data_IF_662651030751
#
_entry.id   IF_662651030751
#
_cell.length_a   1.000
_cell.length_b   1.000
_cell.length_c   1.000
_cell.angle_alpha   90.00
_cell.angle_beta   90.00
_cell.angle_gamma   90.00
#
_symmetry.space_group_name_H-M   'P 1'
#
loop_
_entity.id
_entity.type
_entity.pdbx_description
1 polymer ?
#
# COMPACT_ATOMS: atom_id res chain seq x y z
N UNK A 1 -14.24 -2.49 10.77
CA UNK A 1 -13.35 -3.20 9.62
C UNK A 1 -11.72 -2.98 10.22
N UNK A 2 -11.37 -3.81 10.40
CA UNK A 2 -9.67 -3.36 10.67
C UNK A 2 -8.67 -3.85 9.91
N UNK A 3 -7.55 -2.95 9.41
CA UNK A 3 -6.17 -3.05 8.64
C UNK A 3 -5.70 -3.96 8.82
N UNK A 4 -5.02 -4.65 8.06
CA UNK A 4 -4.13 -5.60 8.51
C UNK A 4 -2.78 -5.34 8.58
N UNK A 5 -1.83 -6.08 8.68
CA UNK A 5 -0.18 -5.96 9.21
C UNK A 5 0.68 -4.43 8.72
N UNK A 6 0.77 -5.10 7.13
CA UNK A 6 1.04 -3.49 6.53
C UNK A 6 0.26 -2.75 5.13
N UNK A 7 0.92 -1.93 4.80
CA UNK A 7 0.50 -1.01 4.15
C UNK A 7 0.08 -1.44 3.25
N UNK A 8 0.48 -2.78 2.36
CA UNK A 8 0.59 -3.29 0.90
C UNK A 8 -0.82 -4.48 1.46
N UNK A 9 -0.76 -4.97 2.64
CA UNK A 9 -1.77 -6.06 2.79
C UNK A 9 -3.21 -5.02 2.87
N UNK A 10 -3.22 -3.76 3.56
CA UNK A 10 -4.32 -2.59 2.98
C UNK A 10 -4.70 -2.63 2.11
N UNK A 11 -3.76 -2.23 1.33
CA UNK A 11 -4.49 -1.99 -0.41
C UNK A 11 -4.49 -2.97 -1.15
N UNK A 12 -3.95 -4.27 -0.70
CA UNK A 12 -4.67 -5.50 -1.37
C UNK A 12 -6.09 -5.99 -1.02
N UNK A 13 -6.21 -5.81 0.29
CA UNK A 13 -7.68 -6.32 0.70
C UNK A 13 -8.67 -5.27 0.40
N UNK A 14 -8.36 -4.48 0.29
CA UNK A 14 -9.22 -3.05 -0.07
C UNK A 14 -10.36 -3.56 -1.14
N UNK A 15 -9.51 -4.42 -2.20
CA UNK A 15 -10.27 -5.40 -3.30
C UNK A 15 -11.75 -5.55 -3.09
N UNK A 16 -11.89 -6.13 -1.80
CA UNK A 16 -13.23 -6.50 -1.20
C UNK A 16 -14.50 -5.25 -0.67
N UNK A 17 -13.66 -3.96 -0.58
CA UNK A 17 -14.47 -3.28 0.35
C UNK A 17 -16.21 -2.28 -0.54
N UNK A 18 -15.92 -2.41 -1.77
CA UNK A 18 -16.78 -2.13 -2.92
C UNK A 18 -18.39 -3.72 -2.66
N UNK A 19 -17.51 -4.77 -2.28
CA UNK A 19 -18.43 -5.62 -2.20
C UNK A 19 -19.48 -6.00 -1.32
N UNK A 20 -18.55 -5.42 0.41
CA UNK A 20 -18.96 -5.06 1.80
C UNK A 20 -19.88 -4.21 1.80
N UNK A 21 -19.66 -3.12 0.94
CA UNK A 21 -20.48 -1.92 0.77
C UNK A 21 -22.09 -2.20 0.31
N UNK A 22 -21.51 -2.57 -0.72
CA UNK A 22 -23.04 -3.73 -1.22
C UNK A 22 -24.06 -4.57 -0.45
N UNK A 23 -22.90 -5.21 0.28
CA UNK A 23 -23.46 -6.64 0.98
C UNK A 23 -24.10 -5.77 2.33
N UNK A 24 -24.08 -4.87 2.88
CA UNK A 24 -24.25 -4.12 3.61
C UNK A 24 -25.94 -3.31 3.77
N UNK A 25 -25.91 -2.74 2.57
CA UNK A 25 -27.10 -2.41 1.75
C UNK A 25 -27.22 -0.78 2.47
N UNK A 26 -28.41 0.08 1.84
CA UNK A 26 -28.35 1.56 2.47
C UNK A 26 -28.43 1.79 3.85
N UNK A 27 -28.99 1.06 4.94
CA UNK A 27 -28.72 1.28 5.96
C UNK A 27 -27.64 0.92 7.08
N UNK A 28 -26.60 0.33 6.06
CA UNK A 28 -25.29 -0.11 6.64
C UNK A 28 -24.61 0.55 6.79
N UNK A 29 -23.74 0.91 8.00
CA UNK A 29 -22.24 1.70 7.99
C UNK A 29 -21.53 0.99 8.10
N UNK A 30 -20.19 1.35 7.38
CA UNK A 30 -18.80 0.70 6.85
C UNK A 30 -17.65 1.86 7.80
N UNK A 31 -17.09 1.57 8.86
CA UNK A 31 -16.28 1.90 9.83
C UNK A 31 -14.56 0.91 9.23
N UNK A 32 -13.67 2.18 8.95
CA UNK A 32 -12.70 1.19 8.42
C UNK A 32 -11.58 2.01 9.21
N UNK A 33 -10.48 1.53 9.77
CA UNK A 33 -9.73 1.27 10.55
C UNK A 33 -8.11 1.39 9.59
N UNK A 34 -7.54 2.00 8.83
CA UNK A 34 -6.43 1.96 8.41
C UNK A 34 -5.17 2.61 8.96
N UNK A 35 -3.70 2.28 8.17
CA UNK A 35 -2.42 2.90 8.71
C UNK A 35 -3.00 4.59 8.28
N UNK A 36 -2.53 5.43 8.89
CA UNK A 36 -2.95 6.87 8.89
C UNK A 36 -2.46 7.92 7.22
N UNK A 37 -1.33 6.94 6.32
CA UNK A 37 -1.28 7.40 5.34
C UNK A 37 -2.11 6.86 4.47
N UNK A 38 -2.89 5.73 4.47
CA UNK A 38 -3.74 5.72 3.65
C UNK A 38 -5.15 6.01 3.79
N UNK A 39 -5.26 7.04 4.89
CA UNK A 39 -6.91 7.75 5.19
C UNK A 39 -7.56 8.61 4.46
N UNK A 40 -6.58 9.20 3.80
CA UNK A 40 -7.43 10.21 2.47
C UNK A 40 -7.34 9.04 1.26
N UNK A 41 -6.79 8.16 1.03
CA UNK A 41 -7.14 7.14 -0.25
C UNK A 41 -8.62 6.74 0.09
N UNK A 42 -8.48 5.82 1.11
CA UNK A 42 -9.88 4.90 1.48
C UNK A 42 -10.91 6.14 1.77
N UNK A 43 -10.76 7.41 2.40
CA UNK A 43 -12.29 7.94 2.48
C UNK A 43 -12.53 8.27 0.89
N UNK A 44 -11.54 8.98 0.05
CA UNK A 44 -11.89 9.29 -1.62
C UNK A 44 -12.40 8.09 -2.60
N UNK A 45 -12.13 6.90 -1.61
CA UNK A 45 -12.83 5.50 -2.98
C UNK A 45 -13.90 5.28 -2.30
N UNK A 46 -13.99 5.30 -0.40
CA UNK A 46 -15.17 4.89 -0.21
C UNK A 46 -15.45 6.09 0.54
N UNK A 47 -16.81 7.05 -0.20
CA UNK A 47 -16.88 8.46 0.63
C UNK A 47 -18.11 7.94 2.00
N UNK A 48 -19.06 6.52 1.56
CA UNK A 48 -19.85 6.71 2.89
C UNK A 48 -19.48 5.91 3.75
N UNK A 49 -17.99 5.40 4.06
CA UNK A 49 -17.54 5.10 5.39
C UNK A 49 -17.03 5.64 5.69
N UNK A 50 -16.80 5.46 6.97
CA UNK A 50 -16.19 6.20 7.83
C UNK A 50 -14.73 5.99 8.23
N UNK A 51 -13.52 6.46 7.82
CA UNK A 51 -12.33 6.15 7.60
C UNK A 51 -11.50 7.35 8.64
N UNK A 52 -10.71 5.86 9.56
CA UNK A 52 -9.72 6.66 10.45
C UNK A 52 -8.70 5.61 10.81
N UNK A 53 -7.66 6.33 11.82
CA UNK A 53 -6.52 5.22 11.88
C UNK A 53 -6.46 4.13 12.94
N UNK A 54 -5.91 3.17 12.49
CA UNK A 54 -5.43 1.87 13.73
C UNK A 54 -4.50 2.69 14.09
N UNK A 55 -3.61 2.18 15.64
CA UNK A 55 -2.49 2.40 16.20
C UNK A 55 -1.97 0.74 16.44
N UNK A 56 -0.93 0.59 16.37
CA UNK A 56 -0.35 -0.71 16.55
C UNK A 56 0.78 -0.25 17.92
N UNK A 57 0.68 -1.20 18.86
CA UNK A 57 2.05 -0.95 20.36
C UNK A 57 2.00 -2.41 20.51
N UNK A 58 2.95 -2.19 21.24
CA UNK A 58 3.44 -3.58 22.08
C UNK A 58 3.35 -3.11 23.40
N UNK A 59 2.97 -4.44 24.22
CA UNK A 59 2.02 -4.36 25.29
C UNK A 59 2.29 -5.62 25.76
N UNK A 60 3.11 -5.35 26.58
CA UNK A 60 3.75 -7.54 27.62
C UNK A 60 3.62 -8.18 26.48
N UNK A 61 4.92 -7.71 25.21
CA UNK A 61 5.36 -8.42 24.25
C UNK A 61 4.78 -8.82 23.22
N UNK A 62 2.91 -8.74 23.48
CA UNK A 62 2.25 -8.81 22.80
C UNK A 62 1.96 -7.81 21.67
N UNK A 63 1.97 -7.64 20.53
CA UNK A 63 1.66 -6.48 19.24
C UNK A 63 -0.09 -6.60 19.80
N UNK A 64 -0.89 -5.20 19.58
CA UNK A 64 -2.11 -5.05 19.87
C UNK A 64 -1.92 -3.83 19.24
N UNK A 65 -3.76 -4.04 18.40
CA UNK A 65 -3.81 -2.68 17.72
C UNK A 65 -5.51 -2.26 18.57
N UNK A 66 -5.64 -0.77 18.60
CA UNK A 66 -6.11 -0.16 19.21
C UNK A 66 -7.11 0.65 17.71
N UNK A 67 -8.12 1.10 17.94
CA UNK A 67 -9.01 2.25 16.89
C UNK A 67 -9.00 3.57 17.61
N UNK A 68 -8.24 4.24 17.82
CA UNK A 68 -8.49 5.76 18.71
C UNK A 68 -9.34 6.66 18.24
N UNK A 69 -9.81 6.49 16.94
CA UNK A 69 -10.64 7.65 16.39
C UNK A 69 -12.23 7.07 16.79
N UNK A 70 -12.46 5.97 17.58
CA UNK A 70 -13.54 4.89 17.54
C UNK A 70 -13.45 5.26 19.09
N UNK A 71 -13.19 5.86 19.86
CA UNK A 71 -12.85 5.96 21.57
C UNK A 71 -14.23 5.98 21.87
N UNK A 72 -15.10 5.48 22.55
CA UNK A 72 -16.16 6.05 23.31
C UNK A 72 -17.50 5.75 22.13
N UNK A 73 -16.77 5.31 21.09
CA UNK A 73 -18.36 4.65 20.07
C UNK A 73 -18.24 2.98 19.95
N UNK A 74 -16.77 2.07 20.15
CA UNK A 74 -16.97 0.97 19.94
C UNK A 74 -18.42 0.17 19.97
N UNK A 75 -19.19 0.71 21.51
CA UNK A 75 -21.20 0.00 22.17
C UNK A 75 -21.52 0.01 20.32
N UNK A 76 -21.01 1.31 19.41
CA UNK A 76 -22.20 1.63 18.53
C UNK A 76 -21.91 0.43 17.13
N UNK A 77 -20.68 -1.02 17.32
CA UNK A 77 -20.57 -1.38 16.32
C UNK A 77 -20.92 -2.88 16.34
N UNK A 78 -21.92 -2.90 15.47
CA UNK A 78 -22.83 -4.16 16.00
C UNK A 78 -21.43 -5.35 15.93
N UNK A 79 -20.35 -5.63 14.42
CA UNK A 79 -19.61 -6.49 13.96
C UNK A 79 -18.06 -5.74 13.91
N UNK A 80 -16.86 -6.38 14.10
CA UNK A 80 -15.59 -6.34 14.02
C UNK A 80 -14.97 -7.57 13.29
N UNK A 81 -14.56 -7.06 12.55
CA UNK A 81 -13.24 -8.28 11.92
C UNK A 81 -12.18 -7.19 10.57
N UNK A 82 -10.80 -8.10 11.15
CA UNK A 82 -9.97 -8.03 9.83
C UNK A 82 -10.32 -7.89 8.55
N UNK A 83 -9.43 -7.37 8.06
CA UNK A 83 -9.99 -7.27 6.23
C UNK A 83 -10.16 -8.29 5.45
N UNK A 84 -8.35 -9.00 5.63
CA UNK A 84 -8.32 -10.28 5.01
C UNK A 84 -9.19 -11.57 5.33
N UNK A 85 -10.00 -11.43 7.04
CA UNK A 85 -10.95 -12.39 7.17
C UNK A 85 -12.12 -12.70 6.43
N UNK A 86 -12.71 -11.56 5.37
CA UNK A 86 -13.79 -11.44 4.59
C UNK A 86 -13.43 -12.23 3.07
N UNK A 87 -12.00 -12.36 3.11
CA UNK A 87 -12.05 -13.26 1.80
C UNK A 87 -12.47 -14.87 1.69
N UNK A 88 -12.34 -15.42 2.76
CA UNK A 88 -13.59 -16.26 2.85
C UNK A 88 -14.74 -16.38 2.37
N UNK A 89 -15.50 -15.09 2.51
CA UNK A 89 -16.32 -14.73 1.98
C UNK A 89 -16.82 -14.55 0.38
N UNK A 90 -16.01 -13.61 -0.11
CA UNK A 90 -16.11 -12.57 -1.31
C UNK A 90 -15.01 -13.09 -2.00
N UNK A 91 -14.11 -13.85 -1.89
CA UNK A 91 -13.04 -14.24 -2.90
C UNK A 91 -12.33 -16.57 -2.37
N UNK A 92 -13.90 -16.73 -2.85
CA UNK A 92 -13.65 -18.84 -2.52
C UNK A 92 -12.88 -19.64 -3.51
N UNK A 93 -13.11 -18.84 -4.95
CA UNK A 93 -12.21 -19.24 -6.05
C UNK A 93 -12.12 -17.62 -7.15
N UNK A 94 -11.12 -17.95 -7.39
CA UNK A 94 -10.71 -16.87 -8.66
C UNK A 94 -11.90 -16.36 -9.60
N UNK A 95 -13.16 -17.17 -9.74
CA UNK A 95 -14.02 -16.26 -10.45
C UNK A 95 -14.65 -15.56 -9.49
N UNK A 96 -14.80 -15.48 -8.28
CA UNK A 96 -15.24 -14.32 -7.64
C UNK A 96 -14.50 -13.39 -7.60
N UNK A 97 -13.10 -12.92 -7.77
CA UNK A 97 -12.33 -11.55 -7.94
C UNK A 97 -13.74 -10.80 -9.66
N UNK A 98 -14.24 -9.63 -9.12
CA UNK A 98 -14.85 -9.08 -10.07
C UNK A 98 -14.03 -8.13 -11.09
N UNK A 99 -14.83 -8.06 -12.58
CA UNK A 99 -14.16 -7.13 -13.25
C UNK A 99 -14.10 -6.02 -13.01
N UNK A 100 -12.87 -5.38 -12.24
CA UNK A 100 -13.79 -3.55 -11.64
C UNK A 100 -12.18 -3.09 -12.84
N UNK A 101 -12.78 -1.78 -13.31
CA UNK A 101 -11.58 -1.05 -13.00
C UNK A 101 -10.62 -0.84 -12.36
N UNK A 102 -11.34 -0.30 -10.76
CA UNK A 102 -10.69 -0.11 -10.00
C UNK A 102 -11.44 0.10 -8.99
N UNK A 103 -10.50 -0.04 -7.88
CA UNK A 103 -11.46 -0.29 -6.13
C UNK A 103 -11.38 1.03 -5.09
N UNK A 104 -9.49 1.53 -5.52
CA UNK A 104 -9.52 2.64 -5.22
C UNK A 104 -9.39 4.04 -6.32
N UNK A 105 -9.77 5.26 -5.57
CA UNK A 105 -9.60 6.74 -6.39
C UNK A 105 -8.06 7.12 -6.32
N UNK A 106 -7.25 7.05 -7.19
CA UNK A 106 -6.03 8.02 -6.55
C UNK A 106 -6.45 10.06 -6.77
N UNK A 107 -5.48 10.37 -5.88
CA UNK A 107 -5.49 11.78 -5.70
C UNK A 107 -5.22 12.71 -7.11
N UNK A 108 -5.74 13.25 -7.88
CA UNK A 108 -6.26 13.76 -9.04
C UNK A 108 -5.08 14.62 -8.89
N UNK A 109 -4.67 15.64 -7.83
CA UNK A 109 -3.16 16.16 -7.62
C UNK A 109 -2.03 15.63 -7.80
N UNK A 110 -1.88 14.52 -7.04
CA UNK A 110 -0.89 13.14 -7.21
C UNK A 110 -0.34 12.79 -8.78
N UNK A 111 -1.89 12.58 -9.23
CA UNK A 111 -1.82 12.10 -10.75
C UNK A 111 -1.31 13.12 -11.39
N UNK A 112 -1.69 14.35 -11.29
CA UNK A 112 -0.92 15.55 -12.34
C UNK A 112 0.39 15.56 -12.02
N UNK A 113 0.97 15.73 -10.55
CA UNK A 113 2.56 15.58 -10.40
C UNK A 113 3.51 14.18 -11.43
N UNK A 114 2.66 13.34 -11.17
CA UNK A 114 3.57 11.85 -11.78
C UNK A 114 3.19 12.33 -12.94
N UNK A 115 2.33 12.57 -13.82
CA UNK A 115 2.47 12.91 -14.99
C UNK A 115 3.45 13.67 -15.14
N UNK A 116 3.51 14.75 -15.26
CA UNK A 116 4.56 15.84 -15.19
C UNK A 116 6.03 15.36 -14.86
N UNK A 117 6.65 14.55 -13.78
CA UNK A 117 7.98 14.07 -13.40
C UNK A 117 7.94 12.84 -14.66
N UNK A 118 7.06 12.45 -14.96
CA UNK A 118 7.44 11.16 -15.18
C UNK A 118 7.79 11.89 -17.33
N UNK A 119 6.68 12.58 -17.34
CA UNK A 119 6.86 13.75 -18.76
C UNK A 119 8.39 14.00 -19.24
N UNK A 120 8.29 14.84 -18.16
CA UNK A 120 10.00 15.44 -17.92
C UNK A 120 11.23 14.67 -18.03
N UNK A 121 11.40 13.06 -17.53
CA UNK A 121 12.08 12.38 -17.11
C UNK A 121 11.99 11.71 -18.96
N UNK A 122 13.93 11.43 -19.03
CA UNK A 122 14.25 10.60 -20.46
C UNK A 122 13.62 9.75 -20.97
N UNK A 123 13.64 10.16 -22.45
CA UNK A 123 12.90 9.67 -23.06
C UNK A 123 13.26 7.23 -23.33
N UNK A 124 11.74 6.89 -23.15
CA UNK A 124 11.94 5.68 -23.21
C UNK A 124 11.07 4.89 -21.92
N UNK A 125 10.96 3.38 -22.22
CA UNK A 125 9.98 3.05 -21.16
C UNK A 125 10.40 3.45 -19.71
N UNK A 126 9.48 3.45 -18.76
CA UNK A 126 9.68 4.23 -17.68
C UNK A 126 9.71 2.90 -16.47
N UNK A 127 10.66 2.70 -15.28
CA UNK A 127 10.62 1.22 -15.15
C UNK A 127 10.70 2.01 -13.34
N UNK A 128 10.12 2.05 -12.34
CA UNK A 128 10.14 2.19 -11.36
C UNK A 128 10.87 1.17 -10.35
N UNK A 129 12.34 1.32 -9.57
CA UNK A 129 12.79 0.25 -8.89
C UNK A 129 13.26 0.31 -7.52
N UNK A 130 13.20 -0.46 -6.96
CA UNK A 130 13.02 -0.39 -5.55
C UNK A 130 13.91 -1.77 -5.27
N UNK A 131 15.26 -1.98 -4.34
CA UNK A 131 16.13 -3.02 -4.78
C UNK A 131 16.30 -3.57 -3.67
N UNK A 132 15.69 -2.56 -2.19
CA UNK A 132 15.61 -3.29 -0.62
C UNK A 132 14.85 -2.53 -0.09
N UNK A 133 14.52 -3.57 0.92
CA UNK A 133 13.58 -3.59 1.89
C UNK A 133 14.17 -2.37 3.42
N UNK A 134 13.52 -1.64 3.54
CA UNK A 134 13.82 -1.12 4.48
C UNK A 134 13.92 -1.75 6.05
N UNK A 135 13.26 -3.10 6.10
CA UNK A 135 13.30 -3.68 7.08
C UNK A 135 14.66 -4.93 6.86
N UNK A 136 16.11 -4.53 7.68
CA UNK A 136 17.24 -4.82 7.19
C UNK A 136 17.79 -5.75 8.69
N UNK A 137 18.26 -7.01 8.44
CA UNK A 137 18.17 -7.66 9.34
C UNK A 137 19.44 -8.20 8.96
N UNK A 138 20.20 -8.81 9.44
CA UNK A 138 21.36 -9.94 9.42
C UNK A 138 21.10 -11.39 8.24
N UNK A 139 19.87 -11.61 8.46
CA UNK A 139 19.10 -13.15 8.02
C UNK A 139 18.60 -12.30 6.62
N UNK A 140 17.99 -11.17 6.46
CA UNK A 140 17.39 -10.81 5.23
C UNK A 140 18.37 -9.93 3.97
N UNK A 141 19.46 -9.57 4.46
CA UNK A 141 20.19 -8.97 3.25
C UNK A 141 20.57 -10.10 1.96
N UNK A 142 20.56 -11.55 2.45
CA UNK A 142 20.48 -12.99 1.64
C UNK A 142 19.45 -12.77 0.56
N UNK A 143 18.56 -11.79 0.92
CA UNK A 143 17.09 -11.78 -0.16
C UNK A 143 17.54 -10.82 -0.68
N UNK A 144 18.68 -9.74 -0.72
CA UNK A 144 18.91 -8.32 -1.87
C UNK A 144 19.71 -8.91 -2.67
N UNK A 145 19.84 -8.74 -3.76
CA UNK A 145 21.15 -8.43 -4.93
C UNK A 145 22.14 -7.50 -4.22
N UNK A 146 23.27 -7.63 -3.97
CA UNK A 146 24.33 -6.37 -4.21
C UNK A 146 23.97 -5.72 -5.71
N UNK A 147 24.33 -4.53 -5.20
CA UNK A 147 24.13 -3.37 -5.83
C UNK A 147 24.31 -3.20 -7.40
N UNK A 148 25.99 -4.06 -7.38
CA UNK A 148 26.66 -4.44 -8.56
C UNK A 148 26.17 -5.25 -9.83
N UNK A 149 25.22 -6.35 -8.88
CA UNK A 149 24.60 -6.97 -9.74
C UNK A 149 23.32 -6.42 -10.40
N UNK A 150 22.98 -5.23 -10.27
CA UNK A 150 22.05 -4.84 -11.23
C UNK A 150 22.96 -4.12 -12.20
N UNK A 151 24.15 -3.71 -12.42
CA UNK A 151 24.89 -3.35 -13.32
C UNK A 151 23.76 -3.56 -15.05
N UNK A 152 23.64 -4.80 -15.18
CA UNK A 152 23.61 -5.30 -16.64
C UNK A 152 21.98 -4.68 -16.86
N UNK A 153 20.96 -4.59 -15.80
CA UNK A 153 19.72 -4.36 -15.69
C UNK A 153 19.82 -2.95 -16.11
N UNK A 154 20.38 -1.73 -15.54
CA UNK A 154 20.56 -0.73 -15.28
C UNK A 154 20.95 -0.44 -17.00
N UNK A 155 21.33 -0.63 -17.76
CA UNK A 155 22.44 -0.81 -18.81
C UNK A 155 21.55 -1.23 -19.97
N UNK A 156 20.03 -1.28 -20.09
CA UNK A 156 19.21 -2.31 -20.93
C UNK A 156 18.79 -0.58 -21.57
N UNK A 157 18.99 -0.57 -22.99
CA UNK A 157 18.75 0.23 -23.86
C UNK A 157 16.99 0.56 -23.80
N UNK A 158 16.56 2.09 -24.23
CA UNK A 158 15.34 2.77 -24.24
C UNK A 158 14.44 2.55 -22.60
N UNK A 159 14.95 2.26 -21.87
CA UNK A 159 14.56 2.27 -20.87
C UNK A 159 14.85 3.47 -19.47
N UNK A 160 14.22 4.30 -18.69
CA UNK A 160 14.50 5.44 -18.20
C UNK A 160 14.13 4.46 -16.94
N UNK A 161 15.15 4.44 -16.25
CA UNK A 161 14.59 4.01 -14.77
C UNK A 161 14.40 5.25 -13.42
N UNK A 162 13.29 4.91 -12.75
CA UNK A 162 12.78 5.64 -11.76
C UNK A 162 13.50 5.39 -10.15
N UNK A 163 13.97 5.65 -9.45
CA UNK A 163 14.57 5.60 -8.24
C UNK A 163 13.43 5.89 -7.42
N UNK A 164 12.56 4.27 -6.87
CA UNK A 164 11.51 4.23 -5.62
C UNK A 164 11.58 3.66 -4.54
N UNK A 165 13.34 3.88 -4.57
CA UNK A 165 13.56 3.22 -2.84
C UNK A 165 13.32 4.58 -2.30
N UNK A 166 12.72 3.63 -0.46
CA UNK A 166 12.42 4.19 0.50
C UNK A 166 14.06 4.31 1.09
N UNK A 167 13.79 5.41 2.35
CA UNK A 167 14.97 6.34 2.86
C UNK A 167 16.45 6.98 2.27
N UNK A 168 17.43 6.96 2.85
CA UNK A 168 18.64 7.46 2.30
C UNK A 168 18.97 6.30 1.18
N UNK A 169 19.76 6.89 0.06
CA UNK A 169 20.37 6.08 -0.90
C UNK A 169 21.28 6.90 -1.44
N UNK A 170 22.08 7.85 -1.38
CA UNK A 170 22.38 8.94 -1.79
C UNK A 170 23.52 8.35 -2.08
N UNK A 171 24.69 7.57 -1.28
CA UNK A 171 25.42 6.57 -1.05
C UNK A 171 25.79 5.76 -2.25
N UNK A 172 24.38 4.82 -2.64
CA UNK A 172 24.25 3.82 -3.42
C UNK A 172 24.17 4.47 -5.05
N UNK A 173 23.49 5.92 -4.95
CA UNK A 173 23.20 6.38 -6.52
C UNK A 173 24.43 6.95 -6.44
N UNK A 174 25.21 7.48 -5.50
CA UNK A 174 27.01 8.42 -6.33
C UNK A 174 27.76 7.29 -6.92
N UNK A 175 27.37 5.83 -6.01
CA UNK A 175 28.37 4.81 -6.51
C UNK A 175 28.02 4.22 -7.90
N UNK A 176 26.94 4.22 -8.16
CA UNK A 176 25.66 3.73 -9.19
C UNK A 176 26.75 4.75 -9.85
N UNK A 177 26.46 6.14 -10.23
CA UNK A 177 27.12 7.03 -11.46
C UNK A 177 28.74 7.44 -11.53
N UNK A 178 29.23 6.20 -10.38
CA UNK A 178 31.15 6.39 -10.54
C UNK A 178 31.03 5.01 -11.42
N UNK A 179 30.53 4.53 -10.88
CA UNK A 179 30.57 2.79 -11.69
C UNK A 179 30.02 2.24 -13.10
N UNK A 180 28.87 2.81 -12.92
CA UNK A 180 27.70 2.43 -14.53
C UNK A 180 27.52 3.96 -15.16
N UNK A 181 28.19 5.08 -15.16
CA UNK A 181 28.20 6.42 -15.56
C UNK A 181 26.76 7.03 -15.79
#
# INVERSE_FOLDING_TARGET
MIGEQGLGDEILFANLLPDVVEALGPEGRLTIAVEPRLIPLFQRSFPTAEVGAHATFTHEGRSMRTVPFMAGRLESVDLCVPMGSLLRQFRRAVSDFPRRERFLTADPARVAHWREVLTSAPAGKKVGLLWKSAVASAGRHRFFSPFEQWAPILATQGVCFVNLQYGDCAQEIEQARRELG
#
